data_IF_381490378860
#
_entry.id   IF_381490378860
#
_cell.length_a   1.000
_cell.length_b   1.000
_cell.length_c   1.000
_cell.angle_alpha   90.00
_cell.angle_beta   90.00
_cell.angle_gamma   90.00
#
_symmetry.space_group_name_H-M   'P 1'
#
loop_
_entity.id
_entity.type
_entity.pdbx_description
1 polymer ?
#
# COMPACT_ATOMS: atom_id res chain seq x y z
N UNK A 1 28.14 1.51 -0.76
CA UNK A 1 26.95 1.30 -0.16
C UNK A 1 26.32 0.27 0.59
N UNK A 2 26.26 0.79 1.68
CA UNK A 2 25.97 -0.28 2.35
C UNK A 2 24.87 -1.02 2.25
N UNK A 3 24.67 -2.07 3.22
CA UNK A 3 23.66 -2.75 2.86
C UNK A 3 22.00 -2.01 3.28
N UNK A 4 22.29 -1.73 4.47
CA UNK A 4 21.01 -1.44 4.79
C UNK A 4 20.48 0.50 3.92
N UNK A 5 21.61 1.20 3.36
CA UNK A 5 21.49 1.76 2.06
C UNK A 5 20.57 1.38 1.20
N UNK A 6 21.24 0.49 0.45
CA UNK A 6 20.62 -0.31 -0.46
C UNK A 6 18.94 -1.04 -0.08
N UNK A 7 18.84 -1.74 0.71
CA UNK A 7 17.45 -2.21 1.51
C UNK A 7 16.08 -0.67 1.22
N UNK A 8 16.77 0.46 2.40
CA UNK A 8 16.21 1.35 1.99
C UNK A 8 15.51 2.01 0.71
N UNK A 9 16.96 2.37 -0.04
CA UNK A 9 16.32 2.66 -1.67
C UNK A 9 15.78 1.60 -2.21
N UNK A 10 15.17 0.89 -2.11
CA UNK A 10 14.43 -0.14 -2.77
C UNK A 10 13.07 -0.35 -1.83
N UNK A 11 12.91 0.18 -0.97
CA UNK A 11 11.85 -0.46 0.17
C UNK A 11 11.05 0.72 0.34
N UNK A 12 11.50 2.10 0.31
CA UNK A 12 10.90 3.50 -0.10
C UNK A 12 9.91 3.53 -1.00
N UNK A 13 10.49 3.89 -2.18
CA UNK A 13 9.54 3.66 -3.33
C UNK A 13 8.89 2.23 -3.10
N UNK A 14 8.91 1.16 -3.32
CA UNK A 14 7.78 0.28 -3.03
C UNK A 14 6.94 0.50 -2.25
N UNK A 15 7.44 0.91 -0.91
CA UNK A 15 6.26 1.18 -0.19
C UNK A 15 5.43 2.01 -0.25
N UNK A 16 5.71 3.23 -0.93
CA UNK A 16 5.59 4.15 -1.08
C UNK A 16 4.36 4.77 -2.51
N UNK A 17 4.72 3.56 -3.26
CA UNK A 17 4.01 3.45 -4.08
C UNK A 17 2.88 2.41 -4.37
N UNK A 18 2.94 1.46 -3.48
CA UNK A 18 1.73 0.45 -2.81
C UNK A 18 1.01 1.39 -2.19
N UNK A 19 1.07 2.58 -1.40
CA UNK A 19 0.23 3.22 -0.08
C UNK A 19 -0.53 4.20 -1.22
N UNK A 20 0.51 4.99 -1.98
CA UNK A 20 -0.10 5.44 -3.47
C UNK A 20 -1.61 4.73 -4.07
N UNK A 21 -0.95 3.48 -4.42
CA UNK A 21 -1.84 2.66 -5.00
C UNK A 21 -2.73 2.02 -4.81
N UNK A 22 -3.01 2.52 -3.01
CA UNK A 22 -4.45 1.70 -1.78
C UNK A 22 -4.75 3.15 -2.11
N UNK A 23 -4.37 4.32 -1.52
CA UNK A 23 -5.58 5.64 -2.14
C UNK A 23 -5.91 5.41 -3.03
N UNK A 24 -5.59 5.69 -4.11
CA UNK A 24 -6.34 5.44 -5.76
C UNK A 24 -7.54 4.44 -5.37
N UNK A 25 -7.15 3.03 -4.68
CA UNK A 25 -7.79 2.15 -4.72
C UNK A 25 -9.23 2.75 -4.09
N UNK A 26 -9.23 2.80 -2.96
CA UNK A 26 -9.90 3.78 -1.86
C UNK A 26 -11.16 4.64 -2.91
N UNK A 27 -10.47 5.29 -3.80
CA UNK A 27 -11.18 6.51 -4.70
C UNK A 27 -12.32 5.42 -5.79
N UNK A 28 -11.50 4.65 -6.53
CA UNK A 28 -11.66 3.78 -7.07
C UNK A 28 -13.25 2.61 -6.46
N UNK A 29 -13.21 2.40 -5.28
CA UNK A 29 -14.53 1.47 -4.90
C UNK A 29 -15.51 2.30 -4.39
N UNK A 30 -15.19 4.00 -4.66
CA UNK A 30 -16.67 4.51 -4.57
C UNK A 30 -17.39 4.90 -6.21
N UNK A 31 -16.33 4.36 -7.31
CA UNK A 31 -16.95 4.41 -8.48
C UNK A 31 -16.89 3.31 -9.17
N UNK A 32 -18.14 2.42 -8.97
CA UNK A 32 -18.23 1.02 -9.61
C UNK A 32 -18.64 0.87 -11.05
N UNK A 33 -18.64 2.37 -11.42
CA UNK A 33 -18.59 2.01 -13.39
C UNK A 33 -17.16 2.18 -13.89
N UNK A 34 -16.68 2.50 -13.09
CA UNK A 34 -14.72 2.29 -13.63
C UNK A 34 -14.54 0.74 -13.84
N UNK A 35 -14.07 0.37 -14.88
CA UNK A 35 -14.18 -1.15 -14.97
C UNK A 35 -12.29 -1.34 -14.21
N UNK A 36 -12.08 -2.08 -13.59
CA UNK A 36 -11.40 -2.30 -13.22
C UNK A 36 -9.42 -2.58 -13.79
N UNK A 37 -10.68 -3.46 -14.94
CA UNK A 37 -9.84 -4.66 -15.54
C UNK A 37 -9.39 -3.91 -16.88
N UNK A 38 -9.59 -2.91 -17.03
CA UNK A 38 -9.36 -1.90 -18.32
C UNK A 38 -7.96 -0.74 -17.76
N UNK A 39 -7.13 -0.30 -18.79
CA UNK A 39 -5.98 1.09 -18.33
C UNK A 39 -7.03 2.15 -18.36
N UNK A 40 -6.52 3.04 -17.69
CA UNK A 40 -5.54 2.99 -16.73
C UNK A 40 -6.21 1.98 -15.13
N UNK A 41 -7.30 2.08 -14.94
CA UNK A 41 -7.63 1.30 -13.35
C UNK A 41 -6.76 -0.05 -13.07
N UNK A 42 -6.64 -0.98 -14.42
CA UNK A 42 -6.37 -2.01 -14.06
C UNK A 42 -4.23 -1.69 -13.14
N UNK A 43 -3.73 -0.66 -13.71
CA UNK A 43 -2.93 -0.63 -12.66
C UNK A 43 -2.70 -0.48 -11.30
N UNK A 44 -3.87 0.02 -10.82
CA UNK A 44 -4.49 0.11 -9.40
C UNK A 44 -4.86 -1.33 -9.12
N UNK A 45 -5.76 -1.84 -9.86
CA UNK A 45 -6.64 -2.95 -9.33
C UNK A 45 -5.84 -4.06 -8.81
N UNK A 46 -4.88 -4.53 -10.34
CA UNK A 46 -3.77 -5.27 -10.07
C UNK A 46 -3.22 -5.80 -9.46
N UNK A 47 -2.07 -5.11 -8.58
CA UNK A 47 -1.02 -4.69 -7.62
C UNK A 47 -2.06 -4.87 -6.14
N UNK A 48 -3.19 -4.29 -6.26
CA UNK A 48 -4.00 -4.52 -5.06
C UNK A 48 -4.45 -5.13 -4.67
N UNK A 49 -5.13 -6.02 -5.51
CA UNK A 49 -6.08 -7.21 -5.53
C UNK A 49 -5.74 -8.29 -4.39
N UNK A 50 -4.47 -8.96 -4.83
CA UNK A 50 -4.16 -9.63 -3.74
C UNK A 50 -3.97 -10.09 -2.54
N UNK A 51 -3.68 -8.34 -2.01
CA UNK A 51 -3.95 -8.09 -0.59
C UNK A 51 -5.68 -8.18 -0.16
N UNK A 52 -6.20 -7.25 -1.17
CA UNK A 52 -7.82 -6.80 -0.51
C UNK A 52 -8.54 -8.41 -0.08
N UNK A 53 -8.14 -9.03 -1.24
CA UNK A 53 -8.86 -11.05 -1.30
C UNK A 53 -9.28 -11.17 0.45
N UNK A 54 -7.84 -11.62 0.63
CA UNK A 54 -8.30 -12.07 1.93
C UNK A 54 -8.65 -11.38 3.18
N UNK A 55 -8.16 -10.37 3.19
CA UNK A 55 -8.88 -8.96 4.29
C UNK A 55 -10.36 -9.00 4.03
N UNK A 56 -11.07 -8.91 2.63
CA UNK A 56 -12.73 -8.57 2.21
C UNK A 56 -13.42 -9.93 2.67
N UNK A 57 -12.81 -11.23 3.26
CA UNK A 57 -13.49 -12.11 3.85
C UNK A 57 -13.54 -11.98 5.76
N UNK A 58 -12.45 -10.75 6.25
CA UNK A 58 -13.01 -10.47 7.69
C UNK A 58 -13.58 -9.38 7.50
N UNK A 59 -13.47 -8.33 6.99
CA UNK A 59 -14.40 -7.17 7.11
C UNK A 59 -14.64 -7.08 5.16
N UNK A 60 -15.86 -7.19 5.54
CA UNK A 60 -16.72 -7.45 3.77
C UNK A 60 -17.43 -5.76 3.52
N UNK A 61 -17.17 -5.69 2.20
CA UNK A 61 -17.73 -4.22 1.86
C UNK A 61 -18.62 -4.04 2.84
N UNK A 62 -18.85 -2.18 2.93
CA UNK A 62 -19.65 -2.27 3.82
C UNK A 62 -20.90 -0.97 2.66
N UNK A 63 -22.31 -1.24 2.25
CA UNK A 63 -22.84 0.08 1.86
C UNK A 63 -22.29 0.25 0.06
N UNK A 64 -21.83 -1.19 -0.11
CA UNK A 64 -21.13 -1.72 -1.98
C UNK A 64 -19.72 -0.78 -1.58
N UNK A 65 -19.54 0.05 -0.06
CA UNK A 65 -17.76 0.34 -0.83
C UNK A 65 -16.81 -0.31 0.19
N UNK A 66 -15.80 -0.60 -0.45
CA UNK A 66 -14.83 -1.59 -0.16
C UNK A 66 -13.96 -0.68 1.11
N UNK A 67 -14.10 -0.75 2.35
CA UNK A 67 -13.04 -0.12 3.33
C UNK A 67 -11.76 -0.77 3.34
N UNK A 68 -11.46 -2.18 2.90
CA UNK A 68 -10.28 -2.80 3.15
C UNK A 68 -9.11 -2.11 2.67
N UNK A 69 -8.96 -1.80 1.60
CA UNK A 69 -7.62 -0.57 1.43
C UNK A 69 -7.22 0.37 1.85
N UNK A 70 -8.35 1.07 3.11
CA UNK A 70 -7.75 1.79 4.12
C UNK A 70 -6.83 1.56 4.71
N UNK A 71 -7.04 0.07 5.35
CA UNK A 71 -6.59 -0.48 6.15
C UNK A 71 -5.04 -1.10 5.63
N UNK A 72 -4.99 -1.09 4.55
CA UNK A 72 -4.05 -1.21 3.98
C UNK A 72 -2.84 -0.05 4.13
N UNK A 73 -3.44 0.78 3.77
CA UNK A 73 -3.14 1.97 3.65
C UNK A 73 -2.19 2.37 5.41
N UNK A 74 -3.23 2.28 6.62
CA UNK A 74 -2.36 2.15 7.37
C UNK A 74 -1.19 1.18 8.00
N UNK A 75 -1.61 0.38 7.20
CA UNK A 75 -0.42 -1.07 7.31
C UNK A 75 0.84 -0.66 6.72
N UNK A 76 1.04 -0.55 5.60
CA UNK A 76 2.49 0.05 4.96
C UNK A 76 2.58 1.34 5.25
N UNK A 77 1.44 1.92 5.74
CA UNK A 77 2.60 3.55 6.54
C UNK A 77 3.23 3.43 7.41
N UNK A 78 2.63 2.65 8.44
CA UNK A 78 3.52 1.90 9.41
C UNK A 78 4.53 2.00 9.60
N UNK A 79 4.66 0.26 8.46
CA UNK A 79 5.47 -0.93 7.84
C UNK A 79 6.43 0.35 8.00
N UNK A 80 6.06 1.44 6.53
CA UNK A 80 7.60 2.73 6.10
C UNK A 80 7.76 2.93 7.50
N UNK A 81 6.96 4.03 8.12
CA UNK A 81 7.74 4.56 9.58
C UNK A 81 9.09 3.42 10.35
N UNK A 82 7.78 2.60 10.64
CA UNK A 82 9.21 1.74 11.99
C UNK A 82 10.48 1.52 10.82
N UNK A 83 10.56 1.17 9.56
CA UNK A 83 11.52 0.56 8.78
C UNK A 83 12.43 1.84 8.27
N UNK A 84 11.60 3.08 7.65
CA UNK A 84 12.57 4.19 7.37
C UNK A 84 12.08 5.41 7.70
N UNK A 85 11.62 5.56 8.55
CA UNK A 85 10.94 6.69 9.57
C UNK A 85 12.64 7.84 10.05
N UNK A 86 12.53 8.74 10.61
CA UNK A 86 13.75 9.52 10.77
C UNK A 86 14.32 8.56 12.47
N UNK A 87 12.84 7.86 13.11
CA UNK A 87 13.69 7.10 14.28
C UNK A 87 13.47 5.49 13.88
N UNK A 88 13.38 5.26 12.38
CA UNK A 88 12.96 3.92 11.61
C UNK A 88 14.54 3.33 11.81
N UNK A 89 14.05 1.70 11.47
CA UNK A 89 14.96 0.44 12.49
C UNK A 89 15.80 1.00 11.04
N UNK A 90 16.00 0.89 9.81
CA UNK A 90 16.95 0.72 8.97
C UNK A 90 17.90 2.15 9.01
N UNK A 91 17.36 3.49 9.20
CA UNK A 91 17.41 4.44 9.60
C UNK A 91 18.87 4.72 10.61
N UNK A 92 18.08 4.18 12.03
CA UNK A 92 19.30 4.11 12.83
C UNK A 92 20.14 3.17 12.65
N UNK A 93 20.25 1.50 11.92
CA UNK A 93 21.37 0.94 11.84
C UNK A 93 22.27 1.52 10.58
N UNK A 94 22.29 2.36 10.24
CA UNK A 94 23.28 3.22 9.15
C UNK A 94 23.91 4.62 9.44
N UNK A 95 23.49 4.82 11.35
CA UNK A 95 24.02 5.78 11.69
C UNK A 95 24.98 5.26 12.86
N UNK A 96 24.92 4.26 13.30
CA UNK A 96 26.07 3.61 13.68
C UNK A 96 27.00 2.87 13.15
#
# INVERSE_FOLDING_TARGET
MTATSIASLILGPLLGVLIFLFIFRIVLTWYPQADGTRFPFNLVVVPTEPFLIPLRKLVPPIGGVDITPIVWVGIFSFLREILLGQQGLLTMLNRV
#
